data_IF_803452649997
#
_entry.id   IF_803452649997
#
_cell.length_a   1.000
_cell.length_b   1.000
_cell.length_c   1.000
_cell.angle_alpha   90.00
_cell.angle_beta   90.00
_cell.angle_gamma   90.00
#
_symmetry.space_group_name_H-M   'P 1'
#
loop_
_entity.id
_entity.type
_entity.pdbx_description
1 polymer ?
#
# COMPACT_ATOMS: atom_id res chain seq x y z
N UNK A 1 -14.67 -41.25 -29.50
CA UNK A 1 -15.00 -40.65 -27.92
C UNK A 1 -13.72 -39.90 -28.00
N UNK A 2 -12.98 -39.90 -27.85
CA UNK A 2 -11.15 -39.16 -27.67
C UNK A 2 -10.52 -38.63 -28.48
N UNK A 3 -10.83 -38.26 -29.63
CA UNK A 3 -10.97 -37.35 -30.66
C UNK A 3 -11.49 -36.72 -31.08
N UNK A 4 -13.16 -36.55 -30.83
CA UNK A 4 -13.75 -35.25 -30.62
C UNK A 4 -13.22 -34.61 -29.36
N UNK A 5 -13.43 -34.92 -28.39
CA UNK A 5 -12.92 -34.50 -26.96
C UNK A 5 -12.09 -33.55 -26.94
N UNK A 6 -10.62 -34.13 -27.99
CA UNK A 6 -9.15 -33.53 -27.94
C UNK A 6 -9.67 -32.39 -29.08
N UNK A 7 -10.74 -32.84 -29.87
CA UNK A 7 -10.04 -31.64 -30.58
C UNK A 7 -11.61 -30.41 -30.48
N UNK A 8 -12.62 -30.53 -29.22
CA UNK A 8 -12.68 -29.45 -29.06
C UNK A 8 -11.56 -28.67 -27.61
N UNK A 9 -11.19 -29.02 -27.06
CA UNK A 9 -9.93 -29.08 -26.36
C UNK A 9 -9.02 -28.06 -27.30
N UNK A 10 -8.85 -28.55 -27.97
CA UNK A 10 -7.29 -27.96 -28.76
C UNK A 10 -8.33 -26.64 -29.72
N UNK A 11 -9.76 -26.62 -29.71
CA UNK A 11 -9.97 -25.43 -30.43
C UNK A 11 -10.41 -24.68 -29.58
N UNK A 12 -10.60 -25.06 -27.77
CA UNK A 12 -10.87 -23.91 -27.07
C UNK A 12 -9.41 -23.46 -26.33
N UNK A 13 -8.57 -24.01 -26.91
CA UNK A 13 -6.70 -23.36 -25.76
C UNK A 13 -6.55 -22.35 -26.48
N UNK A 14 -6.31 -21.93 -27.63
CA UNK A 14 -6.15 -21.06 -28.71
C UNK A 14 -7.08 -19.79 -28.29
N UNK A 15 -7.99 -19.69 -28.42
CA UNK A 15 -9.37 -18.55 -28.20
C UNK A 15 -8.97 -18.35 -26.48
N UNK A 16 -8.78 -19.52 -25.76
CA UNK A 16 -8.89 -18.97 -24.25
C UNK A 16 -7.27 -17.94 -23.87
N UNK A 17 -5.98 -18.44 -24.60
CA UNK A 17 -4.71 -17.86 -24.63
C UNK A 17 -4.88 -16.48 -24.90
N UNK A 18 -5.50 -16.47 -26.13
CA UNK A 18 -5.67 -14.84 -26.80
C UNK A 18 -6.16 -14.42 -25.87
N UNK A 19 -7.87 -14.17 -25.65
CA UNK A 19 -8.46 -13.76 -24.74
C UNK A 19 -8.05 -13.25 -23.35
N UNK A 20 -7.32 -14.77 -22.72
CA UNK A 20 -6.53 -14.31 -21.26
C UNK A 20 -5.58 -12.79 -21.41
N UNK A 21 -4.88 -12.80 -22.29
CA UNK A 21 -4.41 -11.77 -22.87
C UNK A 21 -4.46 -10.69 -22.75
N UNK A 22 -5.65 -10.37 -23.68
CA UNK A 22 -6.69 -9.32 -23.83
C UNK A 22 -6.73 -8.95 -22.50
N UNK A 23 -7.54 -9.48 -21.79
CA UNK A 23 -8.44 -9.42 -20.32
C UNK A 23 -7.34 -8.77 -19.12
N UNK A 24 -6.29 -9.84 -19.40
CA UNK A 24 -5.27 -9.55 -18.27
C UNK A 24 -4.44 -7.82 -18.75
N UNK A 25 -4.27 -7.89 -20.14
CA UNK A 25 -3.65 -6.46 -20.34
C UNK A 25 -4.69 -5.16 -19.90
N UNK A 26 -5.84 -5.20 -20.29
CA UNK A 26 -6.85 -4.30 -20.26
C UNK A 26 -6.67 -4.20 -18.37
N UNK A 27 -6.73 -5.66 -17.80
CA UNK A 27 -7.24 -5.07 -15.76
C UNK A 27 -5.49 -4.40 -15.51
N UNK A 28 -4.23 -4.84 -16.38
CA UNK A 28 -3.17 -3.89 -15.92
C UNK A 28 -2.82 -2.23 -16.07
N UNK A 29 -3.92 -2.42 -17.69
CA UNK A 29 -3.83 -1.14 -17.97
C UNK A 29 -4.58 -0.12 -16.83
N UNK A 30 -5.87 -0.49 -16.30
CA UNK A 30 -6.96 0.02 -15.09
C UNK A 30 -6.04 -0.11 -14.00
N UNK A 31 -5.00 -1.40 -13.45
CA UNK A 31 -4.22 -1.33 -12.68
C UNK A 31 -2.92 0.13 -12.54
N UNK A 32 -2.38 0.28 -13.91
CA UNK A 32 -1.68 1.24 -13.79
C UNK A 32 -1.87 2.78 -13.53
N UNK A 33 -3.52 2.72 -14.51
CA UNK A 33 -4.18 4.38 -14.39
C UNK A 33 -4.42 4.34 -12.95
N UNK A 34 -4.57 3.35 -11.77
CA UNK A 34 -5.15 3.60 -10.59
C UNK A 34 -3.78 4.40 -9.48
N UNK A 35 -2.61 3.83 -9.99
CA UNK A 35 -1.43 4.22 -9.69
C UNK A 35 -0.16 4.97 -10.12
N UNK A 36 -0.83 5.44 -11.30
CA UNK A 36 -0.30 6.36 -12.13
C UNK A 36 0.65 8.03 -11.38
N UNK A 37 -0.57 8.06 -10.56
CA UNK A 37 0.24 9.80 -9.72
C UNK A 37 0.95 9.26 -8.87
N UNK A 38 1.20 7.66 -8.01
CA UNK A 38 1.90 7.12 -7.15
C UNK A 38 3.60 6.92 -8.03
N UNK A 39 3.42 6.69 -9.04
CA UNK A 39 4.70 5.89 -10.10
C UNK A 39 5.66 7.78 -11.13
N UNK A 40 4.45 8.47 -11.22
CA UNK A 40 4.92 9.38 -12.09
C UNK A 40 6.15 10.57 -11.36
N UNK A 41 7.04 11.37 -11.44
CA UNK A 41 7.50 12.15 -11.32
C UNK A 41 8.71 12.00 -10.17
N UNK A 42 8.55 10.39 -9.62
CA UNK A 42 9.46 10.25 -8.28
C UNK A 42 11.07 9.40 -9.09
N UNK A 43 11.31 9.33 -10.42
CA UNK A 43 12.71 9.19 -11.29
C UNK A 43 12.54 7.69 -11.34
N UNK A 44 12.13 6.82 -11.26
CA UNK A 44 12.25 5.51 -10.44
C UNK A 44 12.73 4.72 -11.59
N UNK A 45 13.33 3.81 -11.50
CA UNK A 45 14.43 2.77 -12.76
C UNK A 45 13.36 1.57 -13.03
N UNK A 46 13.35 2.06 -14.49
CA UNK A 46 12.57 1.13 -15.48
C UNK A 46 12.36 -0.43 -14.70
N UNK A 47 13.46 -0.97 -14.31
CA UNK A 47 13.46 -2.17 -13.65
C UNK A 47 11.79 -2.35 -12.89
N UNK A 48 12.16 -1.27 -11.73
CA UNK A 48 11.08 -1.09 -10.45
C UNK A 48 9.33 -1.00 -11.06
N UNK A 49 9.76 0.06 -12.03
CA UNK A 49 8.27 -0.21 -12.73
C UNK A 49 7.53 -1.39 -13.40
N UNK A 50 9.11 -2.10 -14.37
CA UNK A 50 8.31 -3.27 -14.76
C UNK A 50 7.92 -4.90 -13.11
N UNK A 51 8.68 -4.27 -12.36
CA UNK A 51 8.74 -5.37 -11.39
C UNK A 51 7.58 -5.06 -10.32
N UNK A 52 7.02 -3.90 -10.35
CA UNK A 52 5.40 -3.30 -9.94
C UNK A 52 4.39 -3.61 -10.78
N UNK A 53 4.93 -3.89 -12.15
CA UNK A 53 3.61 -4.47 -13.02
C UNK A 53 3.13 -5.73 -13.43
N UNK A 54 4.54 -6.45 -13.20
CA UNK A 54 4.25 -8.32 -13.05
C UNK A 54 3.76 -8.40 -11.72
N UNK A 55 3.91 -7.80 -10.71
CA UNK A 55 3.24 -8.46 -9.38
C UNK A 55 1.82 -8.06 -10.08
N UNK A 56 1.90 -6.45 -10.28
CA UNK A 56 -0.13 -6.06 -10.49
C UNK A 56 -0.20 -7.00 -11.52
N UNK A 57 0.10 -7.41 -12.70
CA UNK A 57 -0.77 -8.45 -13.10
C UNK A 57 -1.00 -9.67 -12.36
N UNK A 58 0.00 -10.25 -11.79
CA UNK A 58 -0.56 -11.65 -11.00
C UNK A 58 -1.81 -11.54 -9.81
N UNK A 59 -1.83 -9.93 -9.50
CA UNK A 59 -3.10 -9.97 -8.59
C UNK A 59 -4.77 -9.73 -9.52
N UNK A 60 -3.96 -9.72 -10.39
CA UNK A 60 -5.47 -9.67 -11.86
C UNK A 60 -6.09 -10.96 -12.25
N UNK A 61 -4.73 -12.14 -12.03
CA UNK A 61 -5.27 -13.55 -12.50
C UNK A 61 -6.36 -13.84 -11.68
N UNK A 62 -6.88 -13.81 -10.94
CA UNK A 62 -8.32 -14.56 -10.02
C UNK A 62 -9.22 -14.03 -10.98
N UNK A 63 -8.94 -12.51 -11.09
CA UNK A 63 -10.13 -12.17 -11.81
C UNK A 63 -10.57 -12.63 -13.67
N UNK A 64 -9.44 -12.14 -14.22
CA UNK A 64 -9.22 -12.52 -15.56
C UNK A 64 -9.21 -13.90 -15.65
N UNK A 65 -9.08 -15.06 -14.85
CA UNK A 65 -9.03 -16.24 -15.10
C UNK A 65 -10.75 -16.93 -15.69
N UNK A 66 -11.55 -16.59 -15.02
CA UNK A 66 -13.07 -16.99 -15.29
C UNK A 66 -13.20 -16.05 -16.06
N UNK A 67 -13.21 -14.90 -15.98
CA UNK A 67 -13.83 -14.17 -17.42
C UNK A 67 -13.12 -14.28 -19.10
N UNK A 68 -12.18 -15.02 -18.97
CA UNK A 68 -11.16 -15.83 -20.21
C UNK A 68 -11.81 -16.95 -20.67
N UNK A 69 -12.70 -17.74 -18.96
CA UNK A 69 -12.86 -19.18 -19.34
C UNK A 69 -14.25 -19.20 -19.95
N UNK A 70 -14.85 -18.11 -19.62
CA UNK A 70 -16.52 -17.86 -19.67
C UNK A 70 -16.33 -17.28 -21.72
N UNK A 71 -15.42 -16.50 -21.54
CA UNK A 71 -15.69 -15.90 -23.33
C UNK A 71 -14.61 -16.36 -24.72
N UNK A 72 -13.93 -17.63 -23.96
CA UNK A 72 -13.06 -18.51 -25.03
C UNK A 72 -14.35 -19.37 -25.13
N UNK A 73 -15.13 -20.17 -24.07
CA UNK A 73 -15.79 -20.96 -24.30
C UNK A 73 -17.20 -20.72 -24.85
N UNK A 74 -17.92 -19.08 -25.35
CA UNK A 74 -18.69 -18.77 -25.92
C UNK A 74 -18.03 -18.79 -27.72
N UNK A 75 -16.64 -17.91 -27.73
CA UNK A 75 -16.08 -17.96 -28.74
C UNK A 75 -15.92 -19.45 -29.71
N UNK A 76 -15.62 -20.61 -28.93
CA UNK A 76 -15.36 -21.91 -29.07
C UNK A 76 -16.59 -22.45 -29.65
N UNK A 77 -17.49 -22.35 -28.89
CA UNK A 77 -19.13 -22.72 -29.75
C UNK A 77 -19.38 -21.94 -30.47
N UNK A 78 -19.35 -20.92 -30.66
CA UNK A 78 -19.70 -19.90 -32.04
C UNK A 78 -18.82 -19.98 -33.44
N UNK A 79 -17.49 -20.67 -33.16
CA UNK A 79 -16.53 -20.87 -34.72
C UNK A 79 -16.98 -22.47 -34.72
N UNK A 80 -17.14 -23.20 -34.04
CA UNK A 80 -17.79 -24.35 -33.90
C UNK A 80 -19.10 -24.36 -35.09
N UNK A 81 -20.32 -23.42 -34.65
CA UNK A 81 -20.99 -23.27 -35.25
C UNK A 81 -21.27 -22.54 -36.61
N UNK A 82 -20.40 -21.48 -36.49
CA UNK A 82 -20.18 -20.87 -37.87
C UNK A 82 -19.54 -21.54 -39.03
N UNK A 83 -18.54 -22.79 -38.50
CA UNK A 83 -18.15 -23.64 -39.64
C UNK A 83 -19.17 -24.84 -39.83
N UNK A 84 -20.12 -24.49 -39.15
CA UNK A 84 -21.12 -26.09 -39.33
C UNK A 84 -21.18 -27.11 -39.04
N UNK A 85 -19.47 -27.50 -38.18
CA UNK A 85 -19.01 -28.56 -37.59
C UNK A 85 -20.00 -28.76 -36.21
N UNK A 86 -20.66 -27.79 -35.59
CA UNK A 86 -21.28 -28.44 -34.37
C UNK A 86 -22.72 -29.22 -34.88
N UNK A 87 -22.83 -28.56 -36.33
CA UNK A 87 -24.41 -29.53 -37.31
C UNK A 87 -24.12 -30.56 -37.38
N UNK A 88 -22.62 -30.63 -37.98
CA UNK A 88 -22.14 -32.10 -38.24
C UNK A 88 -22.36 -33.31 -37.75
N UNK A 89 -21.88 -32.48 -36.05
CA UNK A 89 -21.54 -33.45 -34.61
C UNK A 89 -22.95 -34.03 -34.04
N UNK A 90 -23.48 -32.64 -34.50
CA UNK A 90 -25.52 -33.32 -34.03
C UNK A 90 -26.18 -34.59 -35.47
N UNK A 91 -26.06 -33.43 -36.60
CA UNK A 91 -26.54 -34.72 -37.88
C UNK A 91 -26.24 -36.25 -37.56
N UNK A 92 -24.51 -35.88 -36.78
CA UNK A 92 -24.14 -37.87 -36.51
C UNK A 92 -25.01 -38.03 -35.70
N UNK A 93 -26.03 -37.53 -34.35
CA UNK A 93 -26.44 -37.82 -33.58
C UNK A 93 -25.90 -37.96 -32.20
N UNK A 94 -24.78 -37.22 -32.11
CA UNK A 94 -24.30 -36.94 -30.79
C UNK A 94 -24.96 -35.52 -29.94
N UNK A 95 -25.10 -35.77 -28.84
CA UNK A 95 -25.96 -34.61 -27.79
C UNK A 95 -25.19 -33.43 -27.87
N UNK A 96 -25.69 -31.69 -27.71
CA UNK A 96 -24.96 -30.97 -27.32
C UNK A 96 -24.18 -31.24 -25.88
N UNK A 97 -24.96 -31.81 -24.84
CA UNK A 97 -24.29 -32.25 -23.75
C UNK A 97 -23.13 -32.45 -23.66
N UNK A 98 -22.98 -33.80 -25.06
CA UNK A 98 -22.02 -34.92 -24.73
C UNK A 98 -20.37 -33.46 -25.46
N UNK A 99 -20.91 -32.45 -26.22
CA UNK A 99 -19.81 -31.59 -26.72
C UNK A 99 -19.91 -30.47 -25.52
N UNK A 100 -20.30 -30.51 -24.69
CA UNK A 100 -19.77 -29.55 -23.64
C UNK A 100 -19.10 -30.24 -22.62
N UNK A 101 -19.35 -31.16 -22.08
CA UNK A 101 -18.59 -32.21 -21.05
C UNK A 101 -16.79 -31.80 -21.39
N UNK A 102 -16.05 -31.79 -22.46
CA UNK A 102 -14.67 -31.65 -22.23
C UNK A 102 -14.73 -29.86 -22.27
N UNK A 103 -15.34 -29.23 -22.65
CA UNK A 103 -15.15 -27.95 -21.90
C UNK A 103 -15.66 -27.51 -20.46
N UNK A 104 -16.43 -28.37 -19.84
CA UNK A 104 -16.66 -28.52 -18.43
C UNK A 104 -15.63 -29.31 -17.70
N UNK A 105 -15.01 -30.23 -18.12
CA UNK A 105 -13.91 -31.15 -17.93
C UNK A 105 -12.89 -29.68 -17.74
N UNK A 106 -12.61 -28.74 -18.54
CA UNK A 106 -10.92 -27.81 -18.68
C UNK A 106 -11.33 -26.89 -17.86
N UNK A 107 -12.73 -26.72 -17.77
CA UNK A 107 -13.32 -24.73 -16.62
C UNK A 107 -12.92 -25.68 -15.39
N UNK A 108 -13.14 -26.76 -14.90
CA UNK A 108 -13.28 -27.64 -13.59
C UNK A 108 -11.63 -27.23 -13.14
N UNK A 109 -10.68 -27.76 -14.32
CA UNK A 109 -9.13 -28.24 -14.09
C UNK A 109 -8.13 -26.48 -13.92
N UNK A 110 -9.15 -25.61 -14.89
CA UNK A 110 -8.83 -23.89 -14.66
C UNK A 110 -9.00 -23.15 -13.29
N UNK A 111 -10.93 -23.85 -12.92
CA UNK A 111 -11.02 -23.50 -11.48
C UNK A 111 -10.04 -23.95 -10.53
N UNK A 112 -9.32 -25.27 -10.39
CA UNK A 112 -9.13 -25.70 -9.48
C UNK A 112 -7.11 -24.83 -9.60
N UNK A 113 -6.75 -24.74 -10.97
CA UNK A 113 -5.62 -24.25 -11.28
C UNK A 113 -5.88 -22.61 -10.47
N UNK A 114 -6.81 -21.92 -10.82
CA UNK A 114 -7.23 -20.56 -10.01
C UNK A 114 -7.03 -20.49 -7.91
N UNK A 115 -7.55 -21.72 -8.06
CA UNK A 115 -7.91 -21.80 -6.35
C UNK A 115 -6.10 -21.64 -5.83
N UNK A 116 -5.10 -22.61 -6.83
CA UNK A 116 -3.95 -22.71 -5.71
C UNK A 116 -3.40 -21.68 -5.96
N UNK A 117 -3.49 -20.79 -7.72
CA UNK A 117 -2.83 -19.39 -7.66
C UNK A 117 -3.12 -18.24 -6.76
N UNK A 118 -4.76 -18.51 -6.23
CA UNK A 118 -4.87 -17.58 -4.98
C UNK A 118 -4.72 -17.91 -4.19
N UNK A 119 -4.29 -19.61 -3.58
CA UNK A 119 -3.52 -19.07 -2.41
C UNK A 119 -1.87 -19.47 -2.11
N UNK A 120 -1.63 -19.40 -3.37
CA UNK A 120 -0.31 -19.32 -3.35
C UNK A 120 0.85 -17.88 -4.20
N UNK A 121 -0.10 -17.88 -5.41
CA UNK A 121 0.91 -17.04 -5.71
C UNK A 121 0.40 -15.33 -5.12
N UNK A 122 -0.99 -15.34 -4.88
CA UNK A 122 -1.65 -13.83 -4.99
C UNK A 122 -1.08 -13.04 -3.49
N UNK A 123 -1.05 -13.89 -2.32
CA UNK A 123 -0.13 -13.39 -0.78
C UNK A 123 1.45 -12.87 -1.26
N UNK A 124 1.83 -13.95 -2.39
CA UNK A 124 3.13 -13.31 -2.87
C UNK A 124 3.19 -11.94 -3.27
N UNK A 125 2.01 -12.00 -4.27
CA UNK A 125 2.32 -10.76 -4.96
C UNK A 125 1.69 -9.38 -3.95
N UNK A 126 0.52 -9.48 -3.46
CA UNK A 126 0.21 -8.40 -2.36
C UNK A 126 1.40 -8.01 -1.61
N UNK A 127 2.37 -8.71 -1.30
CA UNK A 127 3.03 -8.64 -0.53
C UNK A 127 4.74 -7.75 -1.08
N UNK A 128 4.54 -8.07 -2.04
CA UNK A 128 5.44 -7.19 -2.60
C UNK A 128 5.11 -6.14 -3.15
N UNK A 129 3.79 -5.99 -4.09
CA UNK A 129 2.89 -4.58 -4.15
C UNK A 129 2.39 -3.38 -3.40
N UNK A 130 2.54 -4.42 -1.68
CA UNK A 130 2.35 -3.28 -0.51
C UNK A 130 3.74 -3.11 -0.32
N UNK A 131 4.85 -3.53 -0.75
CA UNK A 131 6.42 -3.41 -0.26
C UNK A 131 7.14 -2.40 -1.15
N UNK A 132 7.17 -2.55 -2.67
CA UNK A 132 7.30 -1.19 -3.82
C UNK A 132 6.37 -0.14 -3.47
N UNK A 133 4.40 -0.21 -3.71
CA UNK A 133 4.07 1.00 -3.34
C UNK A 133 4.12 2.03 -1.69
N UNK A 134 4.79 1.09 -0.60
CA UNK A 134 5.50 2.01 0.76
C UNK A 134 6.71 2.49 -0.09
N UNK A 135 8.00 1.75 -0.48
CA UNK A 135 8.98 2.28 -0.83
C UNK A 135 8.65 3.54 -1.81
N UNK A 136 8.12 3.13 -2.89
CA UNK A 136 7.93 4.25 -3.70
C UNK A 136 7.13 5.37 -3.36
N UNK A 137 6.30 5.14 -1.88
CA UNK A 137 5.91 6.60 -1.89
C UNK A 137 6.41 7.31 -0.50
N UNK A 138 7.73 6.62 -0.11
CA UNK A 138 8.48 6.88 0.77
C UNK A 138 9.52 7.61 -0.12
N UNK A 139 9.67 7.59 -1.30
CA UNK A 139 10.66 8.07 -2.04
C UNK A 139 10.48 9.47 -2.79
N UNK A 140 10.78 10.34 -2.19
CA UNK A 140 10.33 11.98 -2.35
C UNK A 140 10.84 12.25 -3.82
N UNK A 141 9.81 13.46 -4.30
CA UNK A 141 9.82 13.89 -5.58
C UNK A 141 11.22 14.45 -5.52
N UNK A 142 11.48 14.96 -6.82
CA UNK A 142 12.52 16.09 -7.40
C UNK A 142 12.40 17.43 -6.40
N UNK A 143 13.31 17.80 -5.83
CA UNK A 143 13.39 18.91 -4.64
C UNK A 143 12.77 20.17 -5.91
N UNK A 144 12.11 20.80 -5.56
CA UNK A 144 11.41 21.82 -6.12
C UNK A 144 11.54 22.96 -5.35
N UNK A 145 12.29 23.68 -4.82
CA UNK A 145 12.44 24.77 -3.82
C UNK A 145 11.59 25.79 -4.28
N UNK A 146 10.05 26.42 -3.78
CA UNK A 146 9.50 27.61 -4.16
C UNK A 146 10.28 29.06 -3.81
N UNK A 147 10.07 30.31 -5.21
CA UNK A 147 10.82 30.94 -4.53
C UNK A 147 9.91 31.76 -3.38
N UNK A 148 10.89 32.84 -2.81
CA UNK A 148 10.11 33.60 -2.00
C UNK A 148 9.58 32.72 -0.47
N UNK A 149 9.36 31.53 -0.36
CA UNK A 149 9.43 31.02 0.62
C UNK A 149 9.97 30.14 1.48
N UNK A 150 10.01 29.88 2.60
CA UNK A 150 10.54 28.94 3.16
C UNK A 150 10.12 27.41 3.06
N UNK A 151 11.48 26.71 2.59
CA UNK A 151 10.80 25.48 2.30
C UNK A 151 12.46 24.24 3.19
N UNK A 152 11.52 23.78 4.09
CA UNK A 152 11.26 22.36 5.06
C UNK A 152 11.86 21.28 4.81
N UNK A 153 11.77 20.63 3.17
CA UNK A 153 11.38 19.83 2.56
C UNK A 153 13.06 18.65 3.00
N UNK A 154 14.32 19.21 3.01
CA UNK A 154 15.48 18.94 2.85
C UNK A 154 15.88 18.63 4.76
N UNK A 155 15.85 17.04 5.24
CA UNK A 155 15.79 16.90 6.74
C UNK A 155 17.09 17.77 6.99
N UNK A 156 17.16 18.34 8.21
CA UNK A 156 18.10 19.59 8.84
C UNK A 156 18.34 20.68 8.55
N UNK A 157 17.45 21.13 7.45
CA UNK A 157 18.12 22.30 6.73
C UNK A 157 16.88 23.18 6.13
N UNK A 158 16.61 24.56 6.66
CA UNK A 158 15.85 25.44 5.95
C UNK A 158 16.18 25.65 4.87
N UNK A 159 15.81 26.35 3.52
CA UNK A 159 16.01 27.06 1.98
C UNK A 159 15.26 27.68 2.02
N UNK A 160 15.93 28.93 1.86
CA UNK A 160 14.90 30.03 1.18
C UNK A 160 15.71 30.81 -0.12
N UNK A 161 14.70 30.69 -1.29
CA UNK A 161 15.45 31.50 -2.27
C UNK A 161 14.13 32.38 -2.67
N UNK A 162 14.87 33.61 -3.05
CA UNK A 162 14.06 34.94 -3.85
C UNK A 162 13.58 34.91 -5.27
N UNK A 163 14.89 34.58 -5.88
CA UNK A 163 14.33 33.95 -7.27
C UNK A 163 15.43 32.92 -7.97
N UNK A 164 14.47 32.42 -9.05
CA UNK A 164 15.22 31.36 -9.73
C UNK A 164 15.19 31.60 -11.14
N UNK A 165 16.29 31.58 -12.17
CA UNK A 165 16.61 31.46 -13.44
C UNK A 165 16.38 29.97 -13.72
N UNK A 166 14.45 29.70 -14.45
CA UNK A 166 14.96 28.59 -15.35
C UNK A 166 15.23 28.08 -16.18
N UNK A 167 16.49 28.88 -16.76
CA UNK A 167 17.17 28.70 -18.54
C UNK A 167 17.90 28.10 -17.63
N UNK A 168 18.56 28.89 -16.55
CA UNK A 168 20.16 28.30 -15.99
C UNK A 168 20.41 27.56 -14.76
N UNK A 169 19.19 27.22 -14.26
CA UNK A 169 18.67 26.18 -12.80
C UNK A 169 19.82 27.28 -11.91
N UNK A 170 19.94 28.48 -12.12
CA UNK A 170 20.75 29.55 -10.56
C UNK A 170 19.49 30.67 -10.31
N UNK A 171 19.74 30.14 -8.72
CA UNK A 171 18.73 30.64 -7.74
C UNK A 171 19.76 32.26 -7.38
N UNK A 172 19.13 33.08 -6.75
CA UNK A 172 19.45 34.17 -6.20
C UNK A 172 18.89 34.44 -5.12
N UNK A 173 19.69 35.29 -4.51
CA UNK A 173 18.98 35.67 -2.98
C UNK A 173 18.55 34.45 -2.03
N UNK A 174 20.24 33.43 -1.93
CA UNK A 174 19.77 32.63 -0.78
C UNK A 174 19.90 31.88 0.57
N UNK A 175 19.11 32.02 1.36
CA UNK A 175 19.34 31.36 2.79
C UNK A 175 19.35 30.04 2.99
N UNK A 176 20.06 29.65 3.95
CA UNK A 176 20.12 28.40 4.22
C UNK A 176 20.41 28.11 6.02
N UNK A 177 19.44 27.70 6.40
CA UNK A 177 19.61 27.57 7.88
C UNK A 177 19.78 25.97 8.08
N UNK A 178 21.25 25.49 8.85
CA UNK A 178 21.38 23.93 9.19
C UNK A 178 20.73 23.85 10.65
N UNK A 179 20.22 22.79 10.69
CA UNK A 179 19.55 22.43 11.98
C UNK A 179 20.05 21.45 12.10
N UNK A 180 21.15 20.62 11.26
CA UNK A 180 21.52 19.30 11.91
C UNK A 180 22.30 19.11 12.93
N UNK A 181 23.10 20.15 13.83
CA UNK A 181 23.20 19.66 15.20
C UNK A 181 21.90 20.00 16.43
N UNK A 182 20.72 20.60 16.07
CA UNK A 182 19.62 20.30 16.72
C UNK A 182 19.79 21.33 18.03
N UNK A 183 20.16 22.29 17.90
CA UNK A 183 20.86 23.77 18.33
C UNK A 183 20.13 24.74 18.36
N UNK A 184 18.69 24.97 17.83
CA UNK A 184 17.98 25.49 17.27
C UNK A 184 19.00 26.63 15.67
N UNK A 185 18.58 27.79 15.62
CA UNK A 185 19.04 28.81 14.44
C UNK A 185 20.45 29.52 14.10
N UNK A 186 21.26 28.55 14.32
CA UNK A 186 22.94 28.61 15.42
C UNK A 186 23.66 28.92 13.88
N UNK A 187 23.03 28.35 12.81
CA UNK A 187 23.96 28.33 11.57
C UNK A 187 23.42 28.84 10.55
N UNK A 188 23.28 30.27 10.00
CA UNK A 188 23.05 30.52 9.08
C UNK A 188 24.27 30.52 7.74
N UNK A 189 23.61 30.21 6.60
CA UNK A 189 24.39 30.72 5.50
C UNK A 189 23.81 31.58 4.02
N UNK A 190 24.33 32.98 3.63
CA UNK A 190 23.21 33.55 3.28
C UNK A 190 24.49 33.73 1.57
N UNK A 191 24.29 33.42 0.59
CA UNK A 191 24.74 33.87 -0.49
C UNK A 191 23.91 34.64 -1.46
N UNK A 192 24.53 35.66 -2.37
CA UNK A 192 24.17 35.99 -3.61
C UNK A 192 23.17 35.24 -4.82
N UNK A 193 24.09 34.16 -5.10
CA UNK A 193 23.47 33.34 -5.67
C UNK A 193 24.01 32.04 -5.35
N UNK A 194 23.16 31.08 -6.20
CA UNK A 194 23.62 29.40 -5.86
C UNK A 194 22.67 28.42 -6.96
N UNK A 195 23.91 27.07 -7.34
CA UNK A 195 23.68 26.52 -7.91
C UNK A 195 23.41 25.11 -7.13
N UNK A 196 21.81 24.47 -7.65
CA UNK A 196 21.79 22.97 -6.49
C UNK A 196 22.12 21.87 -8.32
N UNK A 197 22.62 21.20 -7.49
CA UNK A 197 23.06 19.94 -8.61
C UNK A 197 23.07 18.63 -7.62
N UNK A 198 22.00 18.10 -7.82
CA UNK A 198 21.56 16.13 -7.82
C UNK A 198 22.76 15.04 -8.07
N UNK A 199 23.35 14.30 -7.23
CA UNK A 199 24.09 13.06 -7.56
C UNK A 199 23.06 12.69 -8.48
N UNK A 200 23.94 12.04 -9.23
CA UNK A 200 22.89 10.64 -9.95
C UNK A 200 22.48 9.34 -9.65
N UNK A 201 22.86 9.00 -8.04
CA UNK A 201 22.20 8.53 -7.39
C UNK A 201 21.37 8.44 -6.24
N UNK A 202 20.92 10.21 -6.51
CA UNK A 202 19.86 10.53 -5.34
C UNK A 202 20.18 10.46 -4.13
N UNK A 203 21.80 10.15 -3.52
CA UNK A 203 22.03 9.80 -2.31
C UNK A 203 22.55 11.33 -1.53
N UNK A 204 23.06 12.31 -3.01
CA UNK A 204 23.28 13.71 -2.29
C UNK A 204 22.95 15.31 -3.22
N UNK A 205 22.99 15.54 -2.52
CA UNK A 205 22.48 17.02 -2.92
C UNK A 205 23.76 17.97 -2.30
N UNK A 206 24.51 18.73 -3.84
CA UNK A 206 25.20 19.57 -3.70
C UNK A 206 24.99 20.78 -3.75
N UNK A 207 25.01 21.40 -3.44
CA UNK A 207 24.89 23.27 -2.98
C UNK A 207 25.89 23.34 -3.29
N UNK A 208 26.20 24.64 -4.48
CA UNK A 208 27.53 25.33 -4.81
C UNK A 208 26.69 26.59 -4.47
N UNK A 209 27.46 27.69 -3.09
CA UNK A 209 26.92 29.10 -3.11
C UNK A 209 28.20 29.72 -3.29
N UNK A 210 27.46 31.26 -4.24
CA UNK A 210 28.38 31.90 -4.36
C UNK A 210 28.31 33.30 -4.02
N UNK A 211 29.54 33.65 -3.06
CA UNK A 211 29.72 35.09 -2.68
C UNK A 211 28.61 35.21 -1.77
N UNK A 212 29.16 34.79 -0.72
CA UNK A 212 28.35 35.24 0.49
C UNK A 212 28.97 34.94 1.80
N UNK A 213 27.88 35.11 3.06
CA UNK A 213 28.54 34.68 4.41
C UNK A 213 27.60 33.71 4.83
N UNK A 214 28.85 32.83 5.57
CA UNK A 214 28.10 32.02 6.78
C UNK A 214 28.36 32.72 8.54
N UNK A 215 27.57 32.65 8.81
CA UNK A 215 27.17 32.85 10.30
C UNK A 215 27.10 31.80 11.34
N UNK A 216 28.15 31.36 12.06
CA UNK A 216 28.09 30.68 13.26
C UNK A 216 27.72 31.32 14.62
N UNK A 217 27.01 30.41 15.63
CA UNK A 217 27.06 30.86 16.51
C UNK A 217 27.12 29.53 17.72
N UNK A 218 28.63 30.09 17.99
CA UNK A 218 29.19 29.06 18.96
C UNK A 218 28.45 29.42 20.46
N UNK A 219 27.82 28.03 20.45
CA UNK A 219 27.07 27.89 22.17
C UNK A 219 27.60 27.28 23.21
N UNK A 220 28.80 27.63 23.65
CA UNK A 220 29.37 27.03 24.37
C UNK A 220 28.90 27.53 25.71
N UNK A 221 27.81 27.18 26.46
CA UNK A 221 26.88 27.21 27.69
C UNK A 221 27.28 26.32 28.59
N UNK A 222 28.75 26.87 28.80
CA UNK A 222 28.84 26.80 30.52
C UNK A 222 27.19 27.71 31.72
N UNK A 223 27.09 27.06 32.48
CA UNK A 223 25.32 27.95 33.12
C UNK A 223 25.41 29.79 33.91
N UNK A 224 27.23 30.01 33.40
CA UNK A 224 27.18 31.45 33.78
C UNK A 224 27.95 32.42 32.67
N UNK A 225 27.79 32.04 31.32
CA UNK A 225 28.34 32.97 29.98
C UNK A 225 27.00 33.26 29.13
N UNK A 226 27.22 34.65 29.44
CA UNK A 226 25.83 34.99 28.28
C UNK A 226 26.60 35.37 27.41
N UNK A 227 27.83 35.57 27.18
CA UNK A 227 28.60 35.75 25.81
C UNK A 227 28.38 34.81 24.58
N UNK A 228 27.81 35.53 23.91
CA UNK A 228 27.21 34.54 22.28
C UNK A 228 28.54 35.19 21.52
N UNK A 229 29.41 33.75 20.98
CA UNK A 229 30.67 33.98 20.49
C UNK A 229 29.93 34.30 18.66
N UNK A 230 29.45 34.89 17.82
CA UNK A 230 29.35 35.06 16.37
C UNK A 230 30.04 34.93 15.57
N UNK A 231 30.76 34.20 14.88
CA UNK A 231 31.53 33.43 13.63
C UNK A 231 30.82 34.29 12.27
N UNK A 232 31.61 34.54 12.03
CA UNK A 232 31.32 34.93 10.34
C UNK A 232 32.31 35.02 9.75
N UNK A 233 32.14 34.26 8.49
CA UNK A 233 33.41 33.56 7.48
C UNK A 233 32.58 34.23 6.01
N UNK A 234 33.50 35.05 5.45
CA UNK A 234 33.00 35.28 4.24
C UNK A 234 33.79 34.51 3.04
N UNK A 235 32.88 34.17 2.03
CA UNK A 235 33.37 33.31 0.92
C UNK A 235 33.16 33.76 -0.43
N UNK A 236 33.41 33.36 -1.35
CA UNK A 236 33.37 33.72 -2.72
C UNK A 236 32.71 32.16 -3.07
N UNK A 237 33.30 31.20 -3.10
CA UNK A 237 32.27 30.10 -3.44
C UNK A 237 32.62 29.11 -2.10
N UNK A 238 31.34 28.59 -1.98
CA UNK A 238 31.23 27.55 -0.85
C UNK A 238 30.49 26.50 -1.27
N UNK A 239 31.11 25.07 -1.50
CA UNK A 239 30.13 24.06 -1.56
C UNK A 239 29.94 23.13 -0.37
N UNK A 240 28.39 22.96 -0.66
CA UNK A 240 27.52 22.27 0.87
C UNK A 240 27.19 20.75 0.04
N UNK A 241 27.53 19.85 0.35
CA UNK A 241 27.12 18.43 0.46
C UNK A 241 26.10 18.31 1.59
N UNK A 242 24.78 17.77 1.01
CA UNK A 242 23.56 17.79 1.75
C UNK A 242 23.54 16.53 1.56
N UNK A 243 23.26 15.37 3.00
CA UNK A 243 22.96 13.98 2.54
C UNK A 243 21.13 13.55 2.21
N UNK A 244 21.04 12.91 1.48
CA UNK A 244 19.59 13.20 0.88
C UNK A 244 18.69 11.52 1.30
N UNK A 245 18.42 11.26 2.55
CA UNK A 245 17.62 10.66 3.09
C UNK A 245 16.23 9.96 2.66
N UNK A 246 15.92 9.22 2.32
CA UNK A 246 14.72 8.95 1.15
C UNK A 246 14.06 9.79 0.02
N UNK A 247 15.11 9.65 -0.79
CA UNK A 247 15.09 10.50 -1.93
C UNK A 247 15.97 9.12 -3.21
N UNK A 248 16.42 8.34 -2.84
CA UNK A 248 16.83 7.01 -3.47
C UNK A 248 16.01 6.11 -3.27
N UNK A 249 14.93 4.97 -4.19
CA UNK A 249 14.75 4.26 -3.84
C UNK A 249 14.92 3.16 -3.79
N UNK A 250 14.74 2.56 -1.95
CA UNK A 250 15.55 1.63 -1.63
C UNK A 250 14.03 0.56 -1.57
N UNK A 251 14.62 -1.14 -1.27
CA UNK A 251 13.71 -1.82 -1.61
C UNK A 251 13.75 -2.04 0.48
N UNK A 252 12.96 -2.09 1.12
CA UNK A 252 12.64 -2.38 2.24
C UNK A 252 12.05 -4.16 2.79
N UNK A 253 12.50 -4.16 3.80
CA UNK A 253 12.12 -6.08 4.26
C UNK A 253 10.53 -6.75 3.78
N UNK A 254 10.16 -7.29 2.84
CA UNK A 254 8.83 -8.19 2.46
C UNK A 254 7.91 -8.38 3.87
N UNK A 255 8.74 -8.79 5.05
CA UNK A 255 8.21 -9.33 5.66
C UNK A 255 7.38 -8.18 6.61
N UNK A 256 7.48 -7.44 6.45
CA UNK A 256 6.49 -6.22 7.14
C UNK A 256 5.07 -6.76 6.62
N UNK A 257 4.96 -6.99 5.86
CA UNK A 257 3.81 -6.63 5.02
C UNK A 257 2.58 -8.26 5.12
N UNK A 258 2.91 -9.36 6.11
CA UNK A 258 2.50 -10.32 6.00
C UNK A 258 1.54 -10.04 6.90
N UNK A 259 1.45 -9.59 7.74
CA UNK A 259 0.08 -9.24 8.15
C UNK A 259 -1.33 -8.74 7.49
N UNK A 260 -1.27 -8.16 6.77
CA UNK A 260 -2.01 -8.03 5.47
C UNK A 260 -3.18 -8.98 5.30
N UNK A 261 -4.13 -8.71 5.42
CA UNK A 261 -5.43 -10.10 5.25
C UNK A 261 -5.29 -9.98 3.48
N UNK A 262 -4.58 -9.55 2.65
CA UNK A 262 -4.56 -10.07 0.92
C UNK A 262 -3.03 -10.48 0.97
N UNK A 263 -1.92 -10.36 2.05
CA UNK A 263 -1.15 -10.79 1.67
C UNK A 263 -1.26 -12.14 2.49
N UNK A 264 -2.25 -12.89 3.48
CA UNK A 264 -2.58 -13.83 4.12
C UNK A 264 -2.37 -15.25 2.55
N UNK A 265 -2.19 -16.41 3.07
CA UNK A 265 -2.59 -17.71 2.82
C UNK A 265 -3.79 -18.16 3.56
N UNK A 266 -4.71 -18.67 2.85
CA UNK A 266 -5.72 -19.98 3.36
C UNK A 266 -5.34 -19.83 4.82
N UNK A 267 -4.37 -20.90 5.15
CA UNK A 267 -4.22 -21.49 6.55
C UNK A 267 -3.63 -20.14 7.42
N UNK A 268 -3.07 -19.25 7.25
CA UNK A 268 -2.70 -17.37 7.87
C UNK A 268 -4.28 -17.27 7.94
N UNK A 269 -5.47 -16.94 6.81
CA UNK A 269 -6.14 -16.12 7.33
C UNK A 269 -6.81 -16.88 8.31
N UNK A 270 -7.26 -18.35 8.46
CA UNK A 270 -7.84 -19.66 9.31
C UNK A 270 -6.98 -18.84 10.65
N UNK A 271 -6.09 -18.70 10.92
CA UNK A 271 -4.99 -19.00 12.16
C UNK A 271 -5.47 -17.20 12.62
N UNK A 272 -5.08 -16.50 11.79
CA UNK A 272 -6.14 -15.08 12.29
C UNK A 272 -7.26 -15.04 12.40
N UNK A 273 -8.08 -15.91 11.98
CA UNK A 273 -9.74 -15.78 12.42
C UNK A 273 -9.82 -16.25 14.10
N UNK A 274 -9.33 -17.60 14.04
CA UNK A 274 -9.23 -18.36 15.24
C UNK A 274 -8.25 -16.91 16.47
N UNK A 275 -7.62 -16.30 16.08
CA UNK A 275 -7.05 -15.68 17.20
C UNK A 275 -7.50 -14.62 17.42
N UNK A 276 -8.78 -13.95 16.43
CA UNK A 276 -9.48 -12.69 16.58
C UNK A 276 -10.53 -13.09 17.40
N UNK A 277 -11.06 -14.03 16.89
CA UNK A 277 -12.21 -15.12 17.85
C UNK A 277 -11.88 -15.33 19.43
N UNK A 278 -10.61 -15.87 19.70
CA UNK A 278 -10.29 -15.66 21.06
C UNK A 278 -9.93 -14.03 21.56
N UNK A 279 -9.44 -13.34 21.09
CA UNK A 279 -9.30 -11.84 22.01
C UNK A 279 -11.17 -11.33 21.59
N UNK A 280 -11.88 -11.67 21.02
CA UNK A 280 -13.14 -11.02 20.65
C UNK A 280 -14.15 -11.90 22.05
N UNK A 281 -13.71 -13.02 22.21
CA UNK A 281 -14.40 -13.73 23.62
C UNK A 281 -14.05 -13.52 24.64
N UNK A 282 -12.43 -12.87 24.75
CA UNK A 282 -12.20 -13.19 25.38
C UNK A 282 -12.33 -11.01 26.75
N UNK A 283 -12.47 -10.37 25.25
CA UNK A 283 -12.47 -8.94 25.66
C UNK A 283 -14.04 -9.12 26.12
N UNK A 284 -14.99 -9.76 25.36
CA UNK A 284 -16.38 -9.68 25.86
C UNK A 284 -16.38 -10.56 27.52
N UNK A 285 -15.75 -11.55 28.23
CA UNK A 285 -15.88 -11.59 29.24
C UNK A 285 -14.85 -11.17 29.87
N UNK A 286 -14.48 -10.22 29.81
CA UNK A 286 -13.54 -8.98 30.52
C UNK A 286 -14.98 -7.92 30.79
N UNK A 287 -15.13 -7.59 29.63
CA UNK A 287 -16.21 -6.52 29.85
C UNK A 287 -17.74 -7.25 30.75
N UNK A 288 -17.45 -8.40 30.25
CA UNK A 288 -19.40 -8.87 30.99
C UNK A 288 -18.51 -8.66 32.75
N UNK A 289 -17.53 -9.18 33.07
CA UNK A 289 -16.54 -9.29 34.46
C UNK A 289 -16.96 -7.18 35.31
N UNK A 290 -16.07 -6.57 34.02
CA UNK A 290 -15.77 -5.28 34.24
C UNK A 290 -17.76 -4.85 35.07
N UNK A 291 -18.40 -5.21 34.06
CA UNK A 291 -19.69 -4.58 34.10
C UNK A 291 -20.51 -5.45 35.37
N UNK A 292 -20.11 -6.54 35.72
CA UNK A 292 -20.76 -7.13 36.81
C UNK A 292 -20.38 -7.21 38.38
N UNK A 293 -18.96 -6.33 38.38
CA UNK A 293 -18.06 -5.62 39.61
C UNK A 293 -18.47 -4.34 39.48
N UNK A 294 -18.85 -3.84 38.47
CA UNK A 294 -19.20 -2.12 38.57
C UNK A 294 -20.01 -1.85 39.54
N UNK A 295 -19.92 -0.87 40.86
CA UNK A 295 -20.55 -0.54 42.03
C UNK A 295 -22.24 0.00 41.07
N UNK A 296 -22.26 0.43 40.38
CA UNK A 296 -23.68 0.81 39.75
C UNK A 296 -24.72 -0.71 39.60
N UNK A 297 -24.21 -1.63 38.79
CA UNK A 297 -24.86 -3.18 38.94
C UNK A 297 -24.61 -3.63 40.38
N UNK A 298 -24.12 -3.73 40.69
CA UNK A 298 -24.46 -4.52 42.23
C UNK A 298 -25.26 -3.59 43.23
N UNK A 299 -25.22 -2.15 42.78
CA UNK A 299 -26.11 -1.55 43.86
C UNK A 299 -27.92 -1.54 43.18
N UNK A 300 -27.58 -1.48 41.78
CA UNK A 300 -28.95 -2.15 41.33
C UNK A 300 -29.70 -3.00 41.68
N UNK A 301 -28.66 -4.49 41.36
CA UNK A 301 -28.92 -5.66 42.13
C UNK A 301 -29.40 -5.83 43.26
N UNK A 302 -28.76 -5.78 44.43
CA UNK A 302 -29.02 -4.91 45.91
C UNK A 302 -30.48 -4.25 45.77
N UNK A 303 -31.08 -3.52 45.35
CA UNK A 303 -32.43 -2.68 45.12
C UNK A 303 -33.15 -3.76 44.84
N UNK A 304 -32.98 -4.40 43.46
CA UNK A 304 -33.93 -5.74 42.79
C UNK A 304 -34.06 -6.56 44.16
N UNK A 305 -33.37 -6.68 44.97
CA UNK A 305 -33.36 -7.92 46.27
C UNK A 305 -34.22 -7.87 47.42
N UNK A 306 -33.64 -6.51 47.43
CA UNK A 306 -34.42 -5.88 48.87
C UNK A 306 -35.87 -5.45 48.00
N UNK A 307 -35.92 -5.08 47.48
CA UNK A 307 -37.69 -4.62 46.76
C UNK A 307 -38.35 -5.80 46.65
N UNK A 308 -38.01 -6.61 45.94
CA UNK A 308 -38.20 -8.37 46.12
C UNK A 308 -38.71 -9.01 47.74
N UNK A 309 -37.58 -8.86 48.67
CA UNK A 309 -37.50 -9.35 49.90
C UNK A 309 -39.07 -8.53 50.69
N UNK A 310 -38.77 -6.94 50.31
CA UNK A 310 -40.03 -6.36 50.87
C UNK A 310 -41.46 -6.60 50.45
N UNK A 311 -41.68 -7.10 48.66
CA UNK A 311 -43.01 -7.32 48.54
C UNK A 311 -43.30 -8.43 48.89
N UNK A 312 -42.36 -9.69 49.32
CA UNK A 312 -42.64 -10.48 50.02
C UNK A 312 -43.13 -10.91 51.75
N UNK A 313 -42.00 -10.07 51.87
CA UNK A 313 -42.66 -9.58 53.48
C UNK A 313 -43.97 -9.30 53.67
N UNK A 314 -44.05 -8.06 52.69
CA UNK A 314 -45.84 -7.56 52.67
C UNK A 314 -46.56 -8.60 52.17
N UNK A 315 -46.45 -9.43 51.68
CA UNK A 315 -47.09 -10.23 51.06
C UNK A 315 -47.35 -11.49 52.17
N UNK A 316 -46.84 -11.65 52.81
CA UNK A 316 -46.79 -12.58 54.41
C UNK A 316 -47.57 -11.82 55.59
N UNK A 317 -47.39 -10.24 55.86
CA UNK A 317 -47.93 -9.58 56.30
C UNK A 317 -49.37 -9.55 56.29
N UNK A 318 -49.67 -9.09 54.95
CA UNK A 318 -51.24 -9.34 54.14
C UNK A 318 -51.92 -10.67 54.21
N UNK A 319 -51.54 -11.49 54.24
CA UNK A 319 -51.46 -13.31 54.75
C UNK A 319 -52.04 -13.21 56.63
N UNK A 320 -51.19 -13.16 57.15
CA UNK A 320 -51.28 -12.90 58.83
C UNK A 320 -52.63 -11.99 59.00
N UNK A 321 -52.97 -10.76 58.81
CA UNK A 321 -53.75 -9.91 59.19
C UNK A 321 -55.28 -10.61 58.81
N UNK A 322 -55.57 -11.50 58.01
CA UNK A 322 -57.33 -11.87 57.45
C UNK A 322 -56.95 -13.35 58.26
N UNK A 323 -56.64 -13.35 59.55
CA UNK A 323 -57.25 -14.61 60.74
C UNK A 323 -57.77 -13.92 61.87
#
# INVERSE_FOLDING_TARGET
>A
MKRLDRFIIKSFVGPFIAILLVVVFILVMQFLWLYIDELVGKGLSMRVLLEFLAWGSATMLPLSLPLATLLASMMTLGQLGENNELLAIKAAGISLQRVLIPLGIISLGISIGTFFVCDRLIPIAYNNIYQLREDIGKTKDEIKIPTGTFYNGIDGYILRVNGRNDDSGMMHGVMVYNHTKNKGNTSLTIADSAMMKMSKDKTYLTFTLFDGSNYEETNTRKYRDTTLQLQKIDFHKQEMVIPLENYSFQKSDSSRFNDQVKSMNLKQLQHSQDSIGSLDSAGKQENLNSMRNSRVLRYNIQLDTASNTYKKTKSNLDRTSVV
#
